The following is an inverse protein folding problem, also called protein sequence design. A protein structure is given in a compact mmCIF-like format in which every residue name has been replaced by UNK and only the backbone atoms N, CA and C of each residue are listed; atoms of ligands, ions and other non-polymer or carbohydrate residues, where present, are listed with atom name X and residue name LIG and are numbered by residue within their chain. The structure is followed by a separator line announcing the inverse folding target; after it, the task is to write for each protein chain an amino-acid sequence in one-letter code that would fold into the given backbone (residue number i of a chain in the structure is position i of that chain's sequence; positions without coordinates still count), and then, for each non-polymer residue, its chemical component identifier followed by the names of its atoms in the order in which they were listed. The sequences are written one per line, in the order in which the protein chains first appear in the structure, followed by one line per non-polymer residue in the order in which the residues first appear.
data_IF_661588929447
#
_entry.id   IF_661588929447
#
_cell.length_a   1.000
_cell.length_b   1.000
_cell.length_c   1.000
_cell.angle_alpha   90.00
_cell.angle_beta   90.00
_cell.angle_gamma   90.00
#
_symmetry.space_group_name_H-M   'P 1'
#
loop_
_entity.id
_entity.type
_entity.pdbx_description
1 polymer ?
#
# COMPACT_ATOMS: atom_id res chain seq x y z
N UNK A 1 16.61 -1.02 8.04
CA UNK A 1 16.49 -0.97 6.88
C UNK A 1 18.36 -1.11 6.29
N UNK A 2 18.93 -1.79 7.08
CA UNK A 2 20.34 -2.48 6.64
C UNK A 2 20.41 -3.48 5.71
N UNK A 3 19.72 -3.60 5.26
CA UNK A 3 19.85 -4.68 3.74
C UNK A 3 19.11 -3.54 2.76
N UNK A 4 18.61 -2.27 2.91
CA UNK A 4 18.34 -1.56 1.43
C UNK A 4 19.67 -0.61 1.28
N UNK A 5 20.38 -0.42 2.37
CA UNK A 5 21.95 0.54 2.45
C UNK A 5 23.16 -0.52 2.75
N UNK A 6 22.59 -2.04 2.15
CA UNK A 6 23.83 -2.74 2.51
C UNK A 6 24.37 -2.27 0.75
N UNK A 7 25.77 -1.88 0.92
CA UNK A 7 26.77 -1.47 -0.33
C UNK A 7 27.15 -2.65 -0.95
N UNK A 8 27.26 -4.05 -0.27
CA UNK A 8 27.73 -5.50 -1.08
C UNK A 8 26.20 -5.87 -2.03
N UNK A 9 24.97 -5.38 -1.16
CA UNK A 9 23.60 -6.17 -2.22
C UNK A 9 23.34 -5.17 -3.41
N UNK A 10 22.75 -6.14 -4.26
CA UNK A 10 23.02 -5.54 -5.43
C UNK A 10 21.20 -4.75 -5.18
N UNK A 11 21.84 -3.19 -5.92
CA UNK A 11 19.94 -2.67 -5.19
C UNK A 11 18.84 -2.97 -6.22
N UNK A 12 18.54 -3.20 -7.36
CA UNK A 12 18.00 -3.43 -7.67
C UNK A 12 17.14 -4.58 -7.08
N UNK A 13 17.75 -5.64 -7.06
CA UNK A 13 17.58 -6.80 -6.16
C UNK A 13 16.70 -6.48 -4.78
N UNK A 14 17.74 -5.65 -4.01
CA UNK A 14 17.51 -4.85 -2.93
C UNK A 14 15.62 -4.48 -2.78
N UNK A 15 15.89 -3.37 -3.67
CA UNK A 15 14.39 -2.79 -3.91
C UNK A 15 13.15 -3.79 -4.09
N UNK A 16 13.41 -4.29 -5.44
CA UNK A 16 12.37 -5.86 -5.76
C UNK A 16 12.29 -5.90 -4.65
N UNK A 17 12.86 -7.07 -4.04
CA UNK A 17 13.01 -7.59 -2.66
C UNK A 17 12.11 -7.09 -1.84
N UNK A 18 11.96 -6.00 -1.46
CA UNK A 18 11.54 -4.94 -0.38
C UNK A 18 10.01 -4.76 -0.96
N UNK A 19 9.96 -4.47 -2.14
CA UNK A 19 8.40 -4.20 -2.53
C UNK A 19 7.46 -5.48 -2.87
N UNK A 20 8.02 -6.45 -3.11
CA UNK A 20 7.95 -7.93 -3.26
C UNK A 20 6.74 -8.00 -1.80
N UNK A 21 7.47 -8.07 -0.33
CA UNK A 21 7.30 -7.77 0.75
C UNK A 21 6.05 -6.92 0.83
N UNK A 22 6.48 -5.63 0.94
CA UNK A 22 4.72 -4.83 0.80
C UNK A 22 3.74 -4.92 -0.58
N UNK A 23 4.03 -5.20 -1.12
CA UNK A 23 2.97 -6.04 -2.22
C UNK A 23 1.98 -7.33 -1.89
N UNK A 24 3.05 -8.32 -1.33
CA UNK A 24 2.32 -9.65 -0.63
C UNK A 24 1.69 -9.42 0.63
N UNK A 25 1.95 -8.31 1.04
CA UNK A 25 1.04 -7.47 2.49
C UNK A 25 -0.23 -6.77 1.77
N UNK A 26 -0.11 -5.79 0.87
CA UNK A 26 -0.64 -5.78 0.63
C UNK A 26 -1.91 -6.21 -0.43
N UNK A 27 -1.26 -7.10 -1.02
CA UNK A 27 -2.53 -8.00 -1.90
C UNK A 27 -3.12 -9.39 -0.56
N UNK A 28 -2.42 -9.63 0.50
CA UNK A 28 -3.55 -10.03 1.51
C UNK A 28 -4.38 -8.81 1.83
N UNK A 29 -4.36 -8.12 2.43
CA UNK A 29 -5.26 -6.86 3.28
C UNK A 29 -6.06 -6.90 1.70
N UNK A 30 -5.87 -6.65 0.42
CA UNK A 30 -7.44 -6.94 -0.31
C UNK A 30 -8.15 -7.96 -0.34
N UNK A 31 -7.16 -9.07 -0.22
CA UNK A 31 -8.20 -10.29 -0.52
C UNK A 31 -9.07 -10.86 0.27
N UNK A 32 -8.57 -9.82 1.81
CA UNK A 32 -10.06 -10.07 2.39
C UNK A 32 -11.17 -9.39 2.74
N UNK A 33 -11.29 -8.76 1.28
CA UNK A 33 -12.31 -8.00 0.49
C UNK A 33 -13.66 -8.58 0.71
N UNK A 34 -13.78 -9.65 0.10
CA UNK A 34 -15.05 -10.63 0.47
C UNK A 34 -15.60 -11.02 1.23
N UNK A 35 -14.62 -10.67 2.68
CA UNK A 35 -15.49 -11.34 3.86
C UNK A 35 -15.81 -9.95 4.92
N UNK A 36 -15.72 -8.48 3.87
CA UNK A 36 -15.84 -7.44 4.96
C UNK A 36 -17.47 -7.92 4.89
N UNK A 37 -18.08 -7.00 5.30
CA UNK A 37 -19.61 -6.32 5.47
C UNK A 37 -19.96 -6.22 4.30
N UNK A 38 -21.42 -6.28 2.96
CA UNK A 38 -21.33 -6.16 2.44
C UNK A 38 -21.43 -4.92 1.44
N UNK A 39 -21.43 -3.50 2.34
CA UNK A 39 -21.57 -2.18 1.92
C UNK A 39 -19.74 -1.88 2.37
N UNK A 40 -18.87 -2.57 2.84
CA UNK A 40 -17.42 -2.65 2.72
C UNK A 40 -16.28 -3.81 1.47
N UNK A 41 -17.37 -3.91 1.18
CA UNK A 41 -16.71 -4.79 0.09
C UNK A 41 -15.71 -3.92 -1.17
N UNK A 42 -14.77 -3.80 -1.25
CA UNK A 42 -13.98 -3.18 -2.31
C UNK A 42 -14.66 -3.84 -3.53
N UNK A 43 -14.67 -2.68 -4.44
CA UNK A 43 -15.21 -2.39 -5.79
C UNK A 43 -13.70 -2.76 -6.86
N UNK A 44 -14.42 -2.78 -7.68
CA UNK A 44 -12.99 -2.99 -8.96
C UNK A 44 -12.07 -1.66 -9.27
N UNK A 45 -12.63 -0.59 -9.28
CA UNK A 45 -12.07 0.83 -9.17
C UNK A 45 -11.18 0.93 -7.65
N UNK A 46 -11.83 0.18 -6.82
CA UNK A 46 -11.20 0.38 -5.42
C UNK A 46 -9.74 -0.58 -5.71
N UNK A 47 -10.03 -1.82 -5.77
CA UNK A 47 -8.42 -2.79 -6.42
C UNK A 47 -7.30 -2.14 -7.60
N UNK A 48 -8.31 -1.23 -8.55
CA UNK A 48 -7.44 -0.83 -9.43
C UNK A 48 -6.41 0.47 -8.86
N UNK A 49 -6.73 1.35 -7.98
CA UNK A 49 -6.51 2.47 -7.74
C UNK A 49 -5.42 1.86 -6.36
N UNK A 50 -5.91 1.06 -5.97
CA UNK A 50 -4.64 0.16 -4.87
C UNK A 50 -3.25 -0.59 -5.78
N UNK A 51 -3.62 -0.86 -7.02
CA UNK A 51 -2.93 -1.57 -7.71
C UNK A 51 -2.13 -0.65 -8.75
N UNK A 52 -2.39 0.37 -8.77
CA UNK A 52 -1.69 1.10 -9.81
C UNK A 52 -0.96 2.27 -8.94
N UNK A 53 -1.26 2.85 -7.51
CA UNK A 53 -0.64 3.34 -6.13
C UNK A 53 0.75 2.38 -6.15
N UNK A 54 0.85 1.04 -5.84
CA UNK A 54 1.97 -0.04 -5.69
C UNK A 54 2.43 0.25 -7.09
N UNK A 55 2.07 0.04 -8.05
CA UNK A 55 3.16 -0.28 -9.13
C UNK A 55 3.84 1.19 -9.66
N UNK A 56 3.40 2.14 -9.31
CA UNK A 56 3.66 3.91 -9.32
C UNK A 56 5.18 3.77 -8.36
N UNK A 57 4.70 3.29 -6.83
CA UNK A 57 5.93 3.52 -6.21
C UNK A 57 6.77 2.68 -6.44
N UNK A 58 6.69 1.49 -7.01
CA UNK A 58 7.83 0.33 -7.28
C UNK A 58 8.70 0.83 -8.44
N UNK A 59 7.97 1.15 -9.64
CA UNK A 59 8.64 1.72 -11.02
C UNK A 59 9.35 2.79 -10.22
N UNK A 60 8.72 3.58 -9.76
CA UNK A 60 9.52 4.84 -9.15
C UNK A 60 10.86 4.62 -8.34
N UNK A 61 10.54 3.71 -7.27
CA UNK A 61 11.72 2.96 -6.45
C UNK A 61 12.74 2.58 -7.19
N UNK A 62 12.51 1.87 -8.29
CA UNK A 62 13.30 0.99 -8.99
C UNK A 62 14.14 2.14 -10.06
N UNK A 63 13.49 3.28 -10.22
CA UNK A 63 14.49 4.25 -11.17
C UNK A 63 15.09 4.82 -9.95
N UNK A 64 15.07 5.11 -9.06
CA UNK A 64 16.04 5.54 -7.23
C UNK A 64 16.49 4.68 -7.00
N UNK A 65 16.72 3.17 -7.21
CA UNK A 65 17.36 2.22 -6.44
C UNK A 65 18.63 2.25 -6.16
N UNK A 66 19.56 3.44 -6.65
CA UNK A 66 20.57 3.51 -6.12
C UNK A 66 20.83 4.79 -4.83
N UNK A 67 19.60 5.28 -4.30
CA UNK A 67 18.91 6.25 -3.26
C UNK A 67 18.60 4.98 -2.29
N UNK A 68 18.90 4.67 -1.81
CA UNK A 68 17.95 4.19 -0.36
C UNK A 68 17.07 5.34 0.35
N UNK A 69 17.81 6.06 0.57
CA UNK A 69 16.81 7.42 1.16
C UNK A 69 15.95 7.37 0.18
N UNK A 70 15.90 7.91 -1.08
CA UNK A 70 14.41 8.12 -1.65
C UNK A 70 13.66 7.14 -1.99
N UNK A 71 14.16 6.16 -1.77
CA UNK A 71 13.56 4.25 -1.83
C UNK A 71 12.73 4.00 -0.76
N UNK A 72 13.20 4.64 0.68
CA UNK A 72 12.19 4.56 1.81
C UNK A 72 11.49 5.58 2.01
N UNK A 73 11.56 6.92 0.97
CA UNK A 73 10.88 8.48 1.70
C UNK A 73 9.51 7.61 0.59
N UNK A 74 10.01 6.97 -1.14
CA UNK A 74 8.53 6.87 -2.22
C UNK A 74 7.87 5.76 -1.19
N UNK A 75 8.12 4.40 -0.51
CA UNK A 75 7.41 3.54 0.17
C UNK A 75 6.82 4.28 1.25
N UNK A 76 7.26 5.31 1.84
CA UNK A 76 6.41 6.06 3.18
C UNK A 76 5.42 7.07 2.67
N UNK A 77 5.81 7.12 1.53
CA UNK A 77 4.30 8.11 1.02
C UNK A 77 3.38 7.24 0.58
N UNK A 78 3.60 6.37 -0.18
CA UNK A 78 2.36 4.99 -0.86
C UNK A 78 2.32 4.51 0.28
N UNK A 79 2.63 4.44 1.36
CA UNK A 79 1.58 3.52 2.82
C UNK A 79 1.13 4.97 3.10
N UNK A 80 1.28 6.00 3.42
CA UNK A 80 0.33 6.86 3.75
C UNK A 80 -0.72 7.43 3.09
N UNK A 81 -0.32 7.19 1.76
CA UNK A 81 -1.50 7.42 0.17
C UNK A 81 -2.77 6.00 0.25
N UNK A 82 -2.16 4.82 0.35
CA UNK A 82 -3.01 3.62 0.68
C UNK A 82 -3.55 3.87 1.98
N UNK A 83 -2.95 4.68 3.26
CA UNK A 83 -4.19 4.29 4.45
C UNK A 83 -5.12 5.53 4.09
N UNK A 84 -4.52 6.56 3.84
CA UNK A 84 -5.69 7.79 3.83
C UNK A 84 -6.82 7.42 2.58
N UNK A 85 -6.21 6.71 1.64
CA UNK A 85 -7.26 5.83 0.60
C UNK A 85 -8.56 4.95 0.88
N UNK A 86 -7.93 4.31 1.92
CA UNK A 86 -8.67 3.34 2.92
C UNK A 86 -9.97 3.94 3.78
N UNK A 87 -9.13 4.91 4.34
CA UNK A 87 -9.71 5.26 5.39
C UNK A 87 -11.12 6.50 5.15
N UNK A 88 -10.74 6.87 3.71
CA UNK A 88 -11.72 7.88 2.92
C UNK A 88 -12.74 6.92 2.41
N UNK A 89 -12.57 5.49 1.94
CA UNK A 89 -13.64 4.20 1.34
C UNK A 89 -13.94 4.09 2.62
N UNK A 90 -13.54 3.63 3.62
CA UNK A 90 -14.14 3.28 5.27
C UNK A 90 -15.24 4.50 5.46
N UNK A 91 -14.69 5.30 5.64
CA UNK A 91 -15.44 6.68 5.83
C UNK A 91 -16.88 7.02 5.25
N UNK A 92 -16.49 6.64 3.81
CA UNK A 92 -17.75 7.50 2.33
C UNK A 92 -18.85 6.25 2.56
N UNK A 93 -18.48 4.92 2.46
CA UNK A 93 -19.21 3.61 2.66
C UNK A 93 -20.13 3.66 3.89
N UNK A 94 -19.31 3.76 5.09
CA UNK A 94 -19.77 3.87 6.45
C UNK A 94 -21.14 5.10 6.99
N UNK A 95 -20.38 5.93 6.56
CA UNK A 95 -21.44 6.92 6.33
C UNK A 95 -22.88 6.77 5.67
N UNK A 96 -22.84 6.04 4.73
CA UNK A 96 -23.80 5.88 3.21
C UNK A 96 -24.93 4.93 4.08
N UNK A 97 -24.23 3.82 4.64
CA UNK A 97 -24.96 2.88 4.94
C UNK A 97 -25.05 2.56 6.42
N UNK A 98 -24.50 2.85 7.25
CA UNK A 98 -24.22 2.73 8.85
C UNK A 98 -24.09 3.86 9.43
N UNK A 99 -24.38 3.79 10.81
CA UNK A 99 -23.64 4.87 11.66
C UNK A 99 -22.20 4.87 11.97
N UNK A 100 -20.91 5.58 11.71
CA UNK A 100 -19.99 5.49 12.00
C UNK A 100 -19.52 5.03 13.39
N UNK A 101 -18.78 3.98 13.96
CA UNK A 101 -17.90 3.43 14.94
C UNK A 101 -16.88 4.22 14.97
N UNK A 102 -16.71 5.71 15.26
CA UNK A 102 -15.80 5.87 16.06
C UNK A 102 -15.30 5.55 17.22
N UNK A 103 -15.65 4.71 17.77
CA UNK A 103 -14.77 3.78 18.87
C UNK A 103 -13.65 3.09 18.05
N UNK A 104 -12.87 3.55 17.91
CA UNK A 104 -11.50 2.94 17.50
C UNK A 104 -10.28 3.18 18.43
N UNK A 105 -10.40 3.02 19.77
CA UNK A 105 -9.93 2.17 20.25
C UNK A 105 -10.39 1.21 21.46
#
# INVERSE_FOLDING_TARGET
MSFLQNPEANRLFATSFFYIGIGLFQAAVLANGPYNKHYLRYSKSYYCVQATLYLAALILSLIFASNPIIVVSITTILALAIAIHSIYFYMTQTKKHSTPYWELF
#
